data_IF_335804180550
#
_entry.id   IF_335804180550
#
_cell.length_a   1.000
_cell.length_b   1.000
_cell.length_c   1.000
_cell.angle_alpha   90.00
_cell.angle_beta   90.00
_cell.angle_gamma   90.00
#
_symmetry.space_group_name_H-M   'P 1'
#
loop_
_entity.id
_entity.type
_entity.pdbx_description
1 polymer ?
#
# COMPACT_ATOMS: atom_id res chain seq x y z
N UNK A 1 3.82 -6.47 -8.03
CA UNK A 1 3.54 -7.30 -9.20
C UNK A 1 4.88 -8.47 -8.79
N UNK A 2 5.73 -8.63 -8.85
CA UNK A 2 6.70 -9.60 -8.34
C UNK A 2 6.46 -9.99 -7.30
N UNK A 3 6.68 -9.91 -6.24
CA UNK A 3 6.47 -10.73 -4.47
C UNK A 3 4.66 -11.08 -4.88
N UNK A 4 3.77 -10.42 -4.86
CA UNK A 4 2.47 -11.14 -5.46
C UNK A 4 2.60 -12.12 -6.30
N UNK A 5 3.37 -12.37 -6.94
CA UNK A 5 3.24 -13.80 -7.69
C UNK A 5 3.80 -15.10 -7.19
N UNK A 6 5.02 -14.38 -6.01
CA UNK A 6 5.76 -15.50 -5.44
C UNK A 6 4.56 -15.84 -4.25
N UNK A 7 3.79 -15.03 -3.63
CA UNK A 7 3.17 -15.32 -2.27
C UNK A 7 1.73 -15.91 -3.14
N UNK A 8 1.39 -16.69 -4.40
CA UNK A 8 0.09 -16.83 -5.03
C UNK A 8 -0.86 -16.22 -4.82
N UNK A 9 -0.70 -14.77 -4.45
CA UNK A 9 -1.97 -14.05 -4.18
C UNK A 9 -2.37 -12.99 -6.04
N UNK A 10 -3.71 -13.08 -6.26
CA UNK A 10 -4.03 -12.27 -7.50
C UNK A 10 -3.14 -11.00 -8.26
N UNK A 11 -2.36 -10.86 -8.80
CA UNK A 11 -1.09 -10.42 -8.56
C UNK A 11 -1.84 -8.52 -9.21
N UNK A 12 -3.70 -8.48 -9.64
CA UNK A 12 -4.11 -7.56 -10.02
C UNK A 12 -4.74 -7.06 -8.50
N UNK A 13 -5.44 -7.68 -7.75
CA UNK A 13 -5.84 -7.30 -6.89
C UNK A 13 -4.44 -6.96 -5.74
N UNK A 14 -3.76 -7.94 -5.62
CA UNK A 14 -2.09 -7.34 -4.78
C UNK A 14 -1.70 -5.62 -5.52
N UNK A 15 -1.60 -5.68 -6.64
CA UNK A 15 -1.37 -4.36 -7.33
C UNK A 15 -2.28 -3.20 -6.82
N UNK A 16 -3.45 -3.33 -6.72
CA UNK A 16 -4.80 -2.52 -6.71
C UNK A 16 -4.39 -2.12 -5.07
N UNK A 17 -4.41 -3.38 -4.18
CA UNK A 17 -4.04 -3.22 -2.31
C UNK A 17 -2.63 -2.07 -2.28
N UNK A 18 -1.37 -2.38 -2.99
CA UNK A 18 -0.51 -1.82 -2.93
C UNK A 18 -0.04 -0.36 -3.58
N UNK A 19 -1.14 -0.29 -4.29
CA UNK A 19 -1.25 1.31 -4.68
C UNK A 19 -1.91 1.98 -3.83
N UNK A 20 -2.40 1.55 -3.04
CA UNK A 20 -3.31 2.93 -1.87
C UNK A 20 -2.31 3.38 -0.97
N UNK A 21 -1.58 2.90 -1.11
CA UNK A 21 -0.26 3.06 -0.35
C UNK A 21 0.35 4.62 -1.08
N UNK A 22 0.16 4.61 -2.10
CA UNK A 22 0.51 6.13 -2.69
C UNK A 22 -0.45 7.29 -3.07
N UNK A 23 -1.88 6.70 -2.45
CA UNK A 23 -3.08 7.69 -2.50
C UNK A 23 -2.93 8.33 -0.72
N UNK A 24 -3.66 9.34 -0.92
CA UNK A 24 -3.87 10.15 0.73
C UNK A 24 -4.51 9.39 1.56
N UNK A 25 -3.56 8.80 2.17
CA UNK A 25 -4.00 8.20 3.52
C UNK A 25 -5.15 7.05 2.93
N UNK A 26 -6.66 7.17 3.58
CA UNK A 26 -7.42 6.14 3.60
C UNK A 26 -8.67 6.43 2.55
N UNK A 27 -8.21 8.01 2.20
CA UNK A 27 -9.61 8.56 1.51
C UNK A 27 -8.91 8.01 -0.18
N UNK A 28 -7.77 8.07 -0.23
CA UNK A 28 -6.92 7.70 -1.48
C UNK A 28 -6.95 6.43 -1.67
N UNK A 29 -7.15 5.34 -0.99
CA UNK A 29 -7.47 4.19 -0.82
C UNK A 29 -8.74 3.72 -1.34
N UNK A 30 -9.31 4.46 -0.55
CA UNK A 30 -10.66 4.74 -0.98
C UNK A 30 -11.25 4.71 -2.61
N UNK A 31 -10.92 6.01 -2.90
CA UNK A 31 -10.69 5.97 -3.96
C UNK A 31 -10.35 4.82 -5.64
N UNK A 32 -8.65 4.53 -5.34
CA UNK A 32 -8.48 3.21 -5.61
C UNK A 32 -9.46 1.79 -6.01
N UNK A 33 -9.80 1.66 -4.72
CA UNK A 33 -10.71 0.63 -4.65
C UNK A 33 -12.18 0.90 -5.49
N UNK A 34 -12.94 1.92 -5.44
CA UNK A 34 -13.71 2.49 -6.10
C UNK A 34 -13.03 2.68 -7.72
N UNK A 35 -11.89 2.84 -8.28
CA UNK A 35 -11.79 2.88 -9.30
C UNK A 35 -11.68 1.44 -10.11
N UNK A 36 -11.22 0.50 -8.70
CA UNK A 36 -11.29 -1.17 -8.98
C UNK A 36 -12.13 -2.03 -9.04
N UNK A 37 -13.36 -1.43 -8.83
CA UNK A 37 -14.70 -2.10 -8.62
C UNK A 37 -14.16 -3.56 -7.04
N UNK A 38 -13.51 -2.98 -6.22
CA UNK A 38 -12.85 -4.10 -5.34
C UNK A 38 -13.10 -3.34 -4.35
N UNK A 39 -14.20 -3.03 -3.02
CA UNK A 39 -14.50 -2.46 -1.97
C UNK A 39 -14.44 -3.69 -1.22
N UNK A 40 -14.83 -4.95 -1.39
CA UNK A 40 -14.51 -6.11 -0.39
C UNK A 40 -12.97 -6.00 0.81
N UNK A 41 -11.58 -5.48 -0.18
CA UNK A 41 -10.67 -4.94 -0.11
C UNK A 41 -10.09 -4.15 0.67
N UNK A 42 -10.84 -3.17 1.64
CA UNK A 42 -10.81 -1.89 2.08
C UNK A 42 -10.17 -2.06 3.44
N UNK A 43 -10.65 -2.65 3.92
CA UNK A 43 -9.35 -3.50 5.43
C UNK A 43 -8.59 -4.12 5.17
N UNK A 44 -7.87 -4.37 4.07
CA UNK A 44 -6.85 -4.88 3.67
C UNK A 44 -5.87 -3.72 3.17
N UNK A 45 -6.44 -2.99 2.56
CA UNK A 45 -6.05 -1.32 1.90
C UNK A 45 -5.86 -0.55 2.65
N UNK A 46 -6.46 -0.24 4.51
CA UNK A 46 -6.49 0.61 5.35
C UNK A 46 -4.99 0.00 6.06
N UNK A 47 -4.83 -1.49 6.48
CA UNK A 47 -3.90 -1.96 6.73
C UNK A 47 -2.75 -1.37 5.82
N UNK A 48 -2.61 -2.24 4.46
CA UNK A 48 -1.31 -1.50 3.74
C UNK A 48 -1.28 0.25 4.09
N UNK A 49 -2.11 0.57 4.20
CA UNK A 49 -1.68 2.31 4.18
C UNK A 49 -0.95 2.42 5.26
N UNK A 50 -1.42 2.00 6.17
CA UNK A 50 -0.67 2.37 7.34
C UNK A 50 0.45 1.66 7.39
N UNK A 51 0.90 0.37 7.20
CA UNK A 51 1.93 0.14 7.58
C UNK A 51 3.39 0.31 6.42
N UNK A 52 2.46 0.55 4.86
CA UNK A 52 3.44 1.25 4.21
C UNK A 52 3.79 2.83 5.04
N UNK A 53 3.13 3.40 5.61
CA UNK A 53 3.91 4.64 6.32
C UNK A 53 4.89 4.81 7.16
N UNK A 54 4.10 3.54 8.03
CA UNK A 54 4.82 3.47 8.86
C UNK A 54 6.65 2.89 8.49
N UNK A 55 6.75 2.32 7.34
CA UNK A 55 7.69 1.81 6.72
C UNK A 55 8.66 2.89 6.26
N UNK A 56 7.70 3.81 5.27
CA UNK A 56 8.34 4.43 4.75
C UNK A 56 8.79 6.02 5.63
N UNK A 57 8.23 6.01 6.95
CA UNK A 57 8.85 7.57 8.13
C UNK A 57 10.34 6.00 8.81
N UNK A 58 9.92 5.12 9.05
CA UNK A 58 11.45 4.38 9.49
C UNK A 58 12.20 5.12 8.42
N UNK A 59 12.02 4.21 7.16
CA UNK A 59 13.07 4.63 6.26
C UNK A 59 14.16 6.01 6.04
N UNK A 60 13.33 6.94 5.91
CA UNK A 60 13.77 8.59 6.22
C UNK A 60 14.19 9.01 7.28
N UNK A 61 13.55 8.41 8.48
CA UNK A 61 14.59 8.34 9.83
C UNK A 61 15.71 7.72 9.75
N UNK A 62 15.87 6.57 8.96
CA UNK A 62 17.46 6.25 8.98
C UNK A 62 18.35 6.33 8.24
N UNK A 63 17.46 6.67 6.78
CA UNK A 63 18.14 7.65 5.37
C UNK A 63 18.42 9.03 5.97
N UNK A 64 18.03 9.87 6.58
CA UNK A 64 18.37 10.99 7.71
C UNK A 64 19.49 11.09 8.34
N UNK A 65 19.41 9.85 9.35
CA UNK A 65 20.28 9.57 10.49
C UNK A 65 22.14 8.84 9.83
N UNK A 66 22.09 8.23 8.31
CA UNK A 66 22.58 8.01 7.58
C UNK A 66 23.25 8.97 7.24
N UNK A 67 22.69 10.30 6.42
CA UNK A 67 22.98 11.71 5.73
C UNK A 67 23.82 12.69 6.55
N UNK A 68 23.63 12.33 7.70
CA UNK A 68 23.95 13.70 9.01
C UNK A 68 25.17 13.11 9.93
#
# INVERSE_FOLDING_TARGET
FIAAKFLKMYPVDTAIAVSCCSGQGGTGALAILAAGDRMELMPFAQVAVRLGGAMTVTFAIFLMGLLS
#
